data_IF_322852413123
#
_entry.id   IF_322852413123
#
_cell.length_a   1.000
_cell.length_b   1.000
_cell.length_c   1.000
_cell.angle_alpha   90.00
_cell.angle_beta   90.00
_cell.angle_gamma   90.00
#
_symmetry.space_group_name_H-M   'P 1'
#
loop_
_entity.id
_entity.type
_entity.pdbx_description
1 polymer ?
#
# COMPACT_ATOMS: atom_id res chain seq x y z
N UNK A 1 20.58 -5.99 -4.49
CA UNK A 1 19.30 -5.22 -4.44
C UNK A 1 19.35 -4.44 -3.26
N UNK A 2 18.84 -4.67 -2.10
CA UNK A 2 18.54 -4.07 -0.57
C UNK A 2 19.63 -2.68 -0.69
N UNK A 3 21.11 -3.08 -0.75
CA UNK A 3 22.09 -2.14 -0.53
C UNK A 3 22.14 -1.06 -1.68
N UNK A 4 21.41 -1.44 -3.25
CA UNK A 4 20.97 -0.42 -4.00
C UNK A 4 20.11 0.78 -3.82
N UNK A 5 18.94 -0.09 -3.02
CA UNK A 5 17.69 0.68 -2.76
C UNK A 5 17.77 1.41 -1.42
N UNK A 6 18.49 0.88 -0.19
CA UNK A 6 19.11 2.03 1.05
C UNK A 6 19.97 3.14 0.90
N UNK A 7 20.91 2.96 -0.02
CA UNK A 7 22.25 3.62 -0.29
C UNK A 7 21.70 4.65 -1.55
N UNK A 8 21.11 4.70 -2.68
CA UNK A 8 20.70 5.00 -3.95
C UNK A 8 19.31 5.44 -3.97
N UNK A 9 18.45 4.51 -3.97
CA UNK A 9 17.38 4.84 -4.56
C UNK A 9 16.24 5.41 -3.93
N UNK A 10 16.47 5.10 -2.57
CA UNK A 10 15.13 5.39 -1.83
C UNK A 10 16.04 7.02 -0.75
N UNK A 11 14.77 8.16 -1.34
CA UNK A 11 15.35 9.20 -0.75
C UNK A 11 14.54 9.60 0.71
N UNK A 12 14.75 9.03 1.55
CA UNK A 12 13.90 8.97 2.93
C UNK A 12 13.93 10.64 3.48
N UNK A 13 12.39 10.86 3.27
CA UNK A 13 12.05 12.04 3.88
C UNK A 13 11.84 13.02 2.76
N UNK A 14 12.44 12.68 1.72
CA UNK A 14 12.80 13.40 0.70
C UNK A 14 11.73 13.25 -0.47
N UNK A 15 11.45 14.02 -1.51
CA UNK A 15 10.52 13.98 -2.76
C UNK A 15 11.25 12.59 -3.61
N UNK A 16 10.68 12.10 -4.64
CA UNK A 16 11.14 11.17 -5.71
C UNK A 16 11.50 12.14 -6.64
N UNK A 17 12.93 11.92 -6.67
CA UNK A 17 13.63 12.78 -8.08
C UNK A 17 14.42 11.97 -8.87
N UNK A 18 14.21 9.93 -8.62
CA UNK A 18 15.14 9.43 -9.69
C UNK A 18 14.33 8.75 -9.97
N UNK A 19 12.73 8.35 -10.27
CA UNK A 19 12.14 7.70 -11.03
C UNK A 19 12.22 8.43 -12.18
N UNK A 20 12.37 7.86 -13.59
CA UNK A 20 11.30 8.18 -14.54
C UNK A 20 9.88 8.54 -15.03
N UNK A 21 9.12 7.45 -14.04
CA UNK A 21 7.49 7.39 -14.55
C UNK A 21 7.08 9.31 -13.57
N UNK A 22 6.45 9.90 -14.40
CA UNK A 22 5.92 10.74 -13.53
C UNK A 22 4.70 11.12 -12.74
N UNK A 23 4.35 11.34 -11.41
CA UNK A 23 3.06 11.05 -10.80
C UNK A 23 2.64 12.72 -10.97
N UNK A 24 1.13 12.62 -11.05
CA UNK A 24 0.43 13.64 -11.16
C UNK A 24 0.05 14.35 -9.88
N UNK A 25 0.12 13.23 -8.76
CA UNK A 25 -0.27 14.19 -7.41
C UNK A 25 1.16 14.84 -7.53
N UNK A 26 0.27 16.48 -6.80
CA UNK A 26 0.80 17.61 -6.98
C UNK A 26 1.65 17.59 -5.51
N UNK A 27 3.23 17.63 -5.05
CA UNK A 27 3.39 17.79 -3.84
C UNK A 27 2.60 18.62 -3.01
N UNK A 28 2.03 18.14 -1.62
CA UNK A 28 1.24 19.53 -1.25
C UNK A 28 2.60 20.45 -0.51
N UNK A 29 2.90 21.25 -0.74
CA UNK A 29 3.73 22.55 -0.42
C UNK A 29 4.07 21.93 1.47
N UNK A 30 5.19 21.63 1.55
CA UNK A 30 5.84 21.04 2.81
C UNK A 30 5.95 22.56 3.48
N UNK A 31 4.10 22.60 3.91
CA UNK A 31 4.04 23.21 5.58
C UNK A 31 5.22 22.56 6.33
N UNK A 32 6.00 22.93 6.37
CA UNK A 32 7.36 22.29 7.17
C UNK A 32 8.21 23.49 7.96
N UNK A 33 7.84 24.02 8.89
CA UNK A 33 7.80 25.59 9.70
C UNK A 33 9.30 24.71 10.17
N UNK A 34 10.11 25.44 9.90
CA UNK A 34 12.00 24.82 10.44
C UNK A 34 11.84 25.09 11.91
N UNK A 35 11.15 25.14 12.64
CA UNK A 35 11.26 25.93 13.49
C UNK A 35 10.16 24.72 14.92
N UNK A 36 9.90 24.00 14.92
CA UNK A 36 9.07 23.36 16.19
C UNK A 36 10.47 22.24 16.77
N UNK A 37 10.90 22.59 17.93
CA UNK A 37 11.34 22.41 19.10
C UNK A 37 11.24 20.57 18.40
N UNK A 38 12.85 19.58 18.75
CA UNK A 38 12.42 18.28 18.84
C UNK A 38 12.58 17.86 20.13
N UNK A 39 11.83 17.95 21.15
CA UNK A 39 11.08 17.28 22.26
C UNK A 39 11.31 15.62 21.79
N UNK A 40 11.89 15.00 21.86
CA UNK A 40 13.06 13.99 21.70
C UNK A 40 11.92 12.84 22.11
N UNK A 41 10.70 12.77 21.39
CA UNK A 41 9.59 11.69 21.39
C UNK A 41 10.30 10.35 21.07
N UNK A 42 10.36 9.23 21.98
CA UNK A 42 11.05 7.76 21.41
C UNK A 42 10.91 7.46 19.87
N UNK A 43 11.78 6.93 19.27
CA UNK A 43 11.82 6.44 17.54
C UNK A 43 10.07 5.50 17.83
N UNK A 44 9.26 5.80 16.51
CA UNK A 44 8.05 4.87 16.74
C UNK A 44 8.47 3.67 16.42
N UNK A 45 7.97 2.36 17.02
CA UNK A 45 8.20 1.28 17.13
C UNK A 45 7.47 0.91 16.08
N UNK A 46 6.63 1.14 15.32
CA UNK A 46 5.42 0.39 13.67
C UNK A 46 5.24 1.64 13.11
N UNK A 47 4.62 1.07 11.84
CA UNK A 47 4.53 2.33 10.83
C UNK A 47 3.11 3.00 11.64
N UNK A 48 2.49 3.92 11.25
CA UNK A 48 1.67 5.23 11.78
C UNK A 48 1.22 5.63 10.47
N UNK A 49 0.09 6.47 10.54
CA UNK A 49 -0.41 7.50 9.61
C UNK A 49 -0.12 8.05 9.78
N UNK A 50 0.87 8.30 10.80
CA UNK A 50 1.64 9.74 11.31
C UNK A 50 3.11 9.84 11.22
N UNK A 51 3.29 9.10 10.52
CA UNK A 51 5.12 7.98 10.60
C UNK A 51 5.65 9.65 9.90
N UNK A 52 7.13 10.05 10.75
CA UNK A 52 7.36 10.99 10.39
C UNK A 52 8.58 10.64 8.90
N UNK A 53 8.47 12.32 8.37
CA UNK A 53 8.83 11.66 6.87
C UNK A 53 10.24 10.90 6.56
N UNK A 54 11.03 11.22 7.42
CA UNK A 54 12.57 10.19 7.67
C UNK A 54 12.86 8.82 7.94
N UNK A 55 11.41 8.35 8.24
CA UNK A 55 10.75 7.13 7.90
C UNK A 55 10.55 6.03 6.90
N UNK A 56 10.12 7.08 5.97
CA UNK A 56 9.82 6.71 4.50
C UNK A 56 10.07 7.20 3.43
N UNK A 57 9.87 6.32 2.29
CA UNK A 57 10.50 7.27 0.90
C UNK A 57 9.30 6.52 -0.09
N UNK A 58 8.92 7.76 -0.65
CA UNK A 58 7.79 7.75 -1.35
C UNK A 58 8.08 8.03 -2.94
N UNK A 59 7.76 6.56 -3.20
CA UNK A 59 8.19 6.57 -4.99
C UNK A 59 7.44 5.99 -5.75
N UNK A 60 7.42 6.39 -7.38
CA UNK A 60 6.83 5.81 -8.72
C UNK A 60 7.40 4.49 -8.44
N UNK A 61 6.66 3.08 -8.38
CA UNK A 61 7.27 2.04 -9.00
C UNK A 61 7.88 1.92 -10.50
N UNK A 62 9.48 1.48 -10.31
CA UNK A 62 9.89 1.52 -11.46
C UNK A 62 9.69 0.29 -12.50
N UNK A 63 9.34 -0.35 -11.99
CA UNK A 63 8.65 -1.72 -12.62
C UNK A 63 7.31 -1.62 -12.19
N UNK A 64 6.09 -0.75 -12.93
CA UNK A 64 4.69 -1.32 -12.14
C UNK A 64 3.67 -2.25 -12.59
N UNK A 65 2.72 -2.70 -12.47
CA UNK A 65 2.43 -3.99 -12.55
C UNK A 65 1.40 -3.29 -13.63
N UNK A 66 0.99 -4.61 -14.44
CA UNK A 66 0.08 -4.39 -15.86
C UNK A 66 -1.03 -4.05 -15.27
N UNK A 67 -1.01 -2.45 -15.45
CA UNK A 67 -2.57 -1.52 -14.80
C UNK A 67 -2.71 -0.73 -16.08
N UNK A 68 -4.28 -0.65 -15.92
CA UNK A 68 -4.97 0.80 -17.27
C UNK A 68 -3.61 2.11 -17.04
N UNK A 69 -3.18 2.62 -17.92
CA UNK A 69 -2.61 3.92 -17.91
C UNK A 69 -2.55 5.40 -17.26
N UNK A 70 -4.01 5.06 -16.99
CA UNK A 70 -4.50 6.19 -15.82
C UNK A 70 -3.83 5.69 -14.77
N UNK A 71 -3.95 4.58 -14.09
CA UNK A 71 -3.12 4.35 -12.85
C UNK A 71 -1.56 4.46 -12.38
N UNK A 72 -1.56 5.08 -11.66
CA UNK A 72 0.01 5.60 -10.77
C UNK A 72 -0.13 4.27 -9.91
N UNK A 73 1.27 3.39 -10.12
CA UNK A 73 1.35 2.38 -8.98
C UNK A 73 2.95 3.09 -7.78
N UNK A 74 2.46 3.39 -6.84
CA UNK A 74 3.30 4.67 -5.88
C UNK A 74 3.45 3.21 -5.08
N UNK A 75 4.76 3.17 -4.54
CA UNK A 75 5.60 2.95 -3.57
C UNK A 75 5.52 3.33 -2.17
N UNK A 76 4.93 2.88 -0.83
CA UNK A 76 5.80 3.88 -0.14
C UNK A 76 6.13 2.46 0.52
N UNK A 77 7.70 3.00 0.67
CA UNK A 77 8.71 2.55 1.73
C UNK A 77 9.05 2.86 2.80
N UNK A 78 9.33 2.02 3.60
CA UNK A 78 9.03 2.15 5.51
C UNK A 78 10.59 1.60 5.82
N UNK A 79 11.12 2.99 6.90
CA UNK A 79 12.00 1.67 7.83
C UNK A 79 11.57 1.01 9.36
N UNK A 80 10.26 0.86 9.37
CA UNK A 80 9.32 0.71 9.82
C UNK A 80 8.51 -0.84 10.09
N UNK A 81 8.16 -1.64 10.81
CA UNK A 81 7.31 -2.91 10.63
C UNK A 81 5.95 -1.95 10.47
N UNK A 82 5.04 -3.03 9.40
CA UNK A 82 4.08 -2.50 8.72
C UNK A 82 2.87 -3.14 9.93
N UNK A 83 3.34 -4.77 9.85
CA UNK A 83 2.95 -5.56 11.03
C UNK A 83 3.63 -5.71 12.60
N UNK A 84 2.80 -4.99 12.93
CA UNK A 84 3.08 -5.18 14.56
C UNK A 84 2.16 -5.54 15.78
N UNK A 85 2.03 -6.15 16.97
CA UNK A 85 1.58 -6.99 17.59
C UNK A 85 0.72 -6.06 18.36
N UNK A 86 0.69 -5.01 18.14
CA UNK A 86 -0.28 -3.76 18.82
C UNK A 86 -1.45 -3.53 17.71
N UNK A 87 -0.89 -3.93 16.26
CA UNK A 87 -1.59 -3.80 15.15
C UNK A 87 -2.50 -4.97 14.36
N UNK A 88 -1.58 -6.27 14.70
CA UNK A 88 -2.28 -7.52 14.42
C UNK A 88 -2.10 -8.66 15.43
N UNK A 89 -3.46 -8.65 15.57
CA UNK A 89 -3.94 -9.58 16.73
C UNK A 89 -3.42 -11.24 16.52
N UNK A 90 -2.72 -12.07 17.41
CA UNK A 90 -2.67 -12.99 17.43
C UNK A 90 -2.74 -14.13 16.85
N UNK A 91 -4.50 -13.91 17.19
CA UNK A 91 -5.50 -14.99 16.15
C UNK A 91 -5.60 -14.70 14.58
N UNK A 92 -4.87 -13.99 14.35
CA UNK A 92 -5.62 -13.34 12.49
C UNK A 92 -4.02 -13.47 11.78
N UNK A 93 -2.61 -13.93 12.81
CA UNK A 93 -1.48 -13.52 12.24
C UNK A 93 -1.13 -14.93 10.60
N UNK A 94 -2.32 -16.04 10.91
CA UNK A 94 -2.10 -17.05 10.09
C UNK A 94 -2.64 -16.41 8.74
N UNK A 95 -3.68 -15.17 9.09
CA UNK A 95 -4.62 -15.07 7.76
C UNK A 95 -3.66 -13.94 6.96
N UNK A 96 -3.05 -12.68 8.20
CA UNK A 96 -2.01 -11.80 7.45
C UNK A 96 -0.94 -12.63 6.84
N UNK A 97 -0.20 -13.55 6.92
CA UNK A 97 0.63 -14.07 6.36
C UNK A 97 0.35 -14.59 5.35
N UNK A 98 -0.99 -15.40 5.14
CA UNK A 98 -1.38 -15.61 4.19
C UNK A 98 -1.72 -15.14 2.54
N UNK A 99 -2.44 -13.56 3.13
CA UNK A 99 -2.96 -12.84 2.17
C UNK A 99 -2.92 -11.48 2.42
N UNK A 100 -1.51 -10.74 3.22
CA UNK A 100 -1.60 -9.56 3.58
C UNK A 100 -2.66 -8.45 4.10
N UNK A 101 -2.17 -7.60 3.88
CA UNK A 101 -3.91 -6.20 4.32
C UNK A 101 -3.71 -5.38 3.01
N UNK A 102 -5.16 -5.34 3.05
CA UNK A 102 -5.36 -3.97 1.97
C UNK A 102 -6.43 -3.40 2.12
N UNK A 103 -6.97 -2.26 1.48
CA UNK A 103 -8.28 -1.34 1.54
C UNK A 103 -8.19 -0.86 0.25
N UNK A 104 -9.18 0.30 0.48
CA UNK A 104 -9.80 1.33 -0.84
C UNK A 104 -9.80 2.55 -0.28
N UNK A 105 -9.43 3.83 -1.02
CA UNK A 105 -10.07 4.87 -0.62
C UNK A 105 -10.58 5.57 -1.76
N UNK A 106 -11.62 6.87 -1.64
CA UNK A 106 -12.59 7.83 -2.58
C UNK A 106 -13.18 6.69 -3.52
N UNK A 107 -13.38 5.33 -3.30
CA UNK A 107 -14.57 4.94 -4.67
C UNK A 107 -15.81 4.97 -4.08
N UNK A 108 -16.92 5.81 -5.00
CA UNK A 108 -18.00 5.54 -4.96
C UNK A 108 -18.81 4.64 -4.79
N UNK A 109 -18.01 3.21 -5.53
CA UNK A 109 -19.04 1.87 -4.92
C UNK A 109 -18.05 0.89 -4.70
N UNK A 110 -18.61 -0.13 -4.02
CA UNK A 110 -17.94 -1.26 -3.65
C UNK A 110 -17.20 -1.89 -4.65
N UNK A 111 -15.93 -2.11 -4.73
CA UNK A 111 -15.40 -3.27 -5.79
C UNK A 111 -16.04 -4.15 -6.61
N UNK A 112 -16.16 -4.63 -7.78
CA UNK A 112 -16.44 -5.68 -8.22
C UNK A 112 -16.86 -7.20 -8.06
N UNK A 113 -17.53 -7.74 -7.47
CA UNK A 113 -17.20 -9.01 -6.12
C UNK A 113 -16.77 -9.91 -7.18
N UNK A 114 -15.71 -10.66 -6.03
CA UNK A 114 -14.88 -12.01 -6.01
C UNK A 114 -15.74 -12.78 -7.16
N UNK A 115 -17.07 -12.74 -7.26
CA UNK A 115 -18.33 -13.42 -7.89
C UNK A 115 -18.03 -13.31 -10.01
N UNK A 116 -17.10 -11.91 -9.86
CA UNK A 116 -17.11 -11.63 -11.33
C UNK A 116 -15.82 -12.71 -12.06
N UNK A 117 -14.81 -13.10 -11.52
CA UNK A 117 -13.77 -13.55 -11.54
C UNK A 117 -13.85 -14.71 -12.20
N UNK A 118 -14.50 -15.89 -12.60
CA UNK A 118 -14.89 -16.41 -13.78
C UNK A 118 -15.38 -16.04 -14.84
N UNK A 119 -15.71 -14.89 -15.30
CA UNK A 119 -15.55 -14.35 -16.21
C UNK A 119 -13.78 -13.99 -16.64
N UNK A 120 -12.98 -13.63 -16.26
CA UNK A 120 -11.67 -13.03 -16.09
C UNK A 120 -11.09 -14.37 -16.43
N UNK A 121 -10.85 -15.58 -15.92
CA UNK A 121 -10.19 -16.35 -16.09
C UNK A 121 -10.08 -17.34 -17.62
N UNK A 122 -10.69 -17.56 -18.30
CA UNK A 122 -10.59 -17.75 -20.04
C UNK A 122 -9.49 -17.01 -20.00
N UNK A 123 -9.31 -15.64 -20.19
CA UNK A 123 -8.33 -14.66 -20.78
C UNK A 123 -7.08 -15.35 -19.91
N UNK A 124 -6.87 -15.69 -18.81
CA UNK A 124 -5.39 -15.74 -18.15
C UNK A 124 -5.45 -17.41 -18.61
N UNK A 125 -6.20 -18.78 -18.88
CA UNK A 125 -5.91 -20.32 -19.68
C UNK A 125 -4.51 -20.52 -20.07
N UNK A 126 -4.47 -19.23 -20.83
CA UNK A 126 -2.95 -19.51 -21.48
C UNK A 126 -1.52 -19.27 -20.84
N UNK A 127 -1.74 -18.71 -19.84
CA UNK A 127 -1.18 -18.60 -18.65
C UNK A 127 -0.55 -19.42 -17.63
N UNK A 128 -1.62 -20.47 -17.69
CA UNK A 128 -2.20 -21.84 -16.73
C UNK A 128 -2.74 -21.01 -15.65
N UNK A 129 -3.23 -19.88 -15.48
CA UNK A 129 -4.25 -19.73 -14.30
C UNK A 129 -5.57 -19.78 -14.41
N UNK A 130 -5.95 -21.34 -13.82
CA UNK A 130 -7.46 -21.73 -14.11
C UNK A 130 -7.86 -21.60 -12.53
N UNK A 131 -9.19 -21.85 -12.15
CA UNK A 131 -9.95 -21.92 -11.23
C UNK A 131 -9.33 -22.77 -9.74
N UNK A 132 -8.90 -24.24 -10.27
CA UNK A 132 -8.15 -25.11 -9.46
C UNK A 132 -6.80 -24.75 -8.79
N UNK A 133 -6.27 -23.62 -9.33
CA UNK A 133 -4.69 -23.11 -9.26
C UNK A 133 -5.04 -22.20 -8.48
N UNK A 134 -5.98 -21.45 -8.00
CA UNK A 134 -6.26 -19.97 -7.53
C UNK A 134 -5.91 -20.41 -5.31
N UNK A 135 -5.03 -20.20 -5.32
CA UNK A 135 -5.26 -20.33 -3.94
C UNK A 135 -5.91 -19.27 -3.26
N UNK A 136 -7.40 -19.73 -2.78
CA UNK A 136 -8.47 -19.02 -2.20
C UNK A 136 -8.38 -19.24 -0.71
N UNK A 137 -7.88 -18.34 -0.18
CA UNK A 137 -7.88 -18.71 1.67
C UNK A 137 -9.54 -18.80 2.24
N UNK A 138 -10.15 -19.48 3.03
CA UNK A 138 -11.31 -19.90 3.41
C UNK A 138 -11.75 -18.49 4.17
N UNK A 139 -13.47 -18.49 3.82
CA UNK A 139 -13.94 -17.35 4.70
C UNK A 139 -13.64 -17.48 5.99
N UNK A 140 -13.32 -16.55 6.69
CA UNK A 140 -13.77 -16.29 7.61
C UNK A 140 -14.58 -15.81 8.55
N UNK A 141 -14.54 -15.81 10.32
CA UNK A 141 -15.66 -15.04 10.91
C UNK A 141 -15.46 -13.59 10.47
N UNK A 142 -17.15 -12.88 10.90
CA UNK A 142 -16.94 -11.26 11.08
C UNK A 142 -15.70 -10.71 11.86
N UNK A 143 -15.68 -11.24 12.91
CA UNK A 143 -14.56 -10.84 13.64
C UNK A 143 -13.28 -10.71 13.23
N UNK A 144 -12.97 -11.98 12.87
CA UNK A 144 -11.48 -11.92 11.93
C UNK A 144 -11.49 -10.78 10.78
N UNK A 145 -12.52 -11.11 10.28
CA UNK A 145 -12.72 -9.93 9.30
C UNK A 145 -12.26 -8.41 10.06
N UNK A 146 -13.26 -7.98 11.07
CA UNK A 146 -13.10 -6.55 11.17
C UNK A 146 -11.47 -6.50 12.35
N UNK A 147 -10.75 -7.75 12.62
CA UNK A 147 -9.65 -7.78 13.00
C UNK A 147 -8.34 -7.40 12.12
N UNK A 148 -8.72 -7.99 10.48
CA UNK A 148 -7.68 -7.84 9.50
C UNK A 148 -8.12 -6.38 9.05
N UNK A 149 -9.44 -5.74 9.47
CA UNK A 149 -9.86 -4.09 8.77
C UNK A 149 -8.95 -3.64 10.13
N UNK A 150 -9.04 -3.37 10.87
CA UNK A 150 -8.32 -3.05 11.79
C UNK A 150 -6.65 -2.79 12.00
N UNK A 151 -6.34 -4.02 11.35
CA UNK A 151 -4.76 -4.28 11.02
C UNK A 151 -3.88 -3.32 9.82
N UNK A 152 -5.36 -3.01 8.84
CA UNK A 152 -4.81 -2.36 7.82
C UNK A 152 -5.06 -0.55 8.17
N UNK A 153 -5.49 -0.12 9.15
CA UNK A 153 -5.94 1.67 9.40
C UNK A 153 -5.05 1.98 9.41
N UNK A 154 -4.19 2.36 9.80
CA UNK A 154 -2.61 2.91 10.07
C UNK A 154 -3.07 3.13 8.67
N UNK A 155 -2.33 2.23 7.58
CA UNK A 155 -1.75 2.18 6.08
C UNK A 155 -3.23 3.01 5.73
N UNK A 156 -4.15 2.76 5.95
CA UNK A 156 -5.22 3.21 5.20
C UNK A 156 -5.25 4.62 4.88
N UNK A 157 -5.74 5.38 6.52
CA UNK A 157 -5.40 6.61 6.78
C UNK A 157 -4.38 7.35 6.38
N UNK A 158 -3.16 6.67 6.50
CA UNK A 158 -1.93 7.67 5.66
C UNK A 158 -2.12 7.66 4.00
N UNK A 159 -2.93 6.85 3.22
CA UNK A 159 -3.36 6.93 1.94
C UNK A 159 -4.21 7.87 2.10
N UNK A 160 -5.51 8.01 2.83
CA UNK A 160 -6.32 8.90 2.77
C UNK A 160 -5.52 10.79 2.66
N UNK A 161 -4.67 10.65 3.62
CA UNK A 161 -4.45 11.93 3.80
C UNK A 161 -3.20 12.42 2.82
N UNK A 162 -3.31 11.37 1.83
CA UNK A 162 -1.92 11.58 0.89
C UNK A 162 -2.75 11.89 -0.61
N UNK A 163 -3.26 11.11 -0.67
CA UNK A 163 -4.64 11.16 -2.11
C UNK A 163 -6.09 11.75 -1.27
N UNK A 164 -6.17 12.62 -1.75
CA UNK A 164 -7.52 13.60 -1.60
C UNK A 164 -8.71 12.82 -2.27
N UNK A 165 -9.49 12.23 -1.38
CA UNK A 165 -10.29 11.25 -2.09
C UNK A 165 -12.14 11.99 -2.66
N UNK A 166 -11.82 13.47 -3.09
CA UNK A 166 -12.15 13.94 -4.00
C UNK A 166 -11.67 14.03 -5.27
N UNK A 167 -10.26 13.74 -5.45
CA UNK A 167 -9.71 13.83 -6.39
C UNK A 167 -8.95 12.43 -6.89
N UNK A 168 -9.10 11.72 -6.00
CA UNK A 168 -8.45 10.36 -6.32
C UNK A 168 -9.01 9.38 -5.27
N UNK A 169 -8.76 8.00 -6.34
CA UNK A 169 -9.75 6.65 -5.75
C UNK A 169 -7.87 6.44 -5.58
N UNK A 170 -7.91 5.09 -4.99
CA UNK A 170 -6.63 4.08 -4.48
C UNK A 170 -7.14 2.64 -3.77
N UNK A 171 -6.37 2.39 -4.35
CA UNK A 171 -6.21 0.84 -3.85
C UNK A 171 -4.80 0.61 -3.54
N UNK A 172 -5.11 0.14 -2.39
CA UNK A 172 -3.29 -0.23 -1.73
C UNK A 172 -3.59 -1.63 -1.06
N UNK A 173 -2.40 -2.23 -0.88
CA UNK A 173 -1.72 -3.27 -0.16
C UNK A 173 -0.44 -3.79 0.30
N UNK A 174 -0.37 -4.41 1.35
CA UNK A 174 1.08 -5.08 1.51
C UNK A 174 1.31 -6.30 1.22
N UNK A 175 2.16 -6.70 0.46
CA UNK A 175 2.25 -8.09 0.16
C UNK A 175 2.27 -9.15 1.35
N UNK A 176 1.80 -10.35 1.36
CA UNK A 176 1.79 -11.20 2.52
C UNK A 176 3.62 -11.65 2.53
N UNK A 177 4.10 -11.39 3.77
CA UNK A 177 5.62 -12.30 3.79
C UNK A 177 5.86 -12.99 2.88
N UNK A 178 4.94 -14.14 2.66
CA UNK A 178 5.52 -15.21 1.58
C UNK A 178 6.04 -14.76 -0.04
N UNK A 179 5.44 -13.40 -0.51
CA UNK A 179 5.21 -13.01 -1.69
C UNK A 179 6.16 -11.75 -1.66
N UNK A 180 6.88 -11.23 -0.97
CA UNK A 180 7.46 -9.80 -0.83
C UNK A 180 8.95 -10.42 -0.99
N UNK A 181 9.51 -9.79 -2.36
CA UNK A 181 10.54 -9.77 -3.03
C UNK A 181 11.66 -9.43 -1.78
N UNK A 182 11.59 -8.65 -1.23
CA UNK A 182 13.06 -7.62 -0.36
C UNK A 182 12.22 -7.69 0.80
N UNK A 183 12.07 -8.66 1.49
CA UNK A 183 11.68 -9.36 3.05
C UNK A 183 11.99 -8.26 4.04
N UNK A 184 13.28 -8.20 3.72
CA UNK A 184 14.04 -6.98 4.76
C UNK A 184 13.74 -5.53 5.18
N UNK A 185 12.38 -5.14 3.99
CA UNK A 185 12.31 -3.98 3.99
C UNK A 185 10.94 -3.21 3.45
N UNK A 186 10.07 -3.14 4.54
CA UNK A 186 8.95 -3.09 4.38
C UNK A 186 8.18 -2.20 3.46
N UNK A 187 7.07 -2.51 2.48
CA UNK A 187 6.26 -1.33 1.50
C UNK A 187 5.44 -2.05 1.39
N UNK A 188 4.49 -0.72 0.91
CA UNK A 188 2.80 -0.79 0.46
C UNK A 188 2.86 -0.33 -1.06
N UNK A 189 1.75 -0.96 -1.61
CA UNK A 189 2.08 -1.06 -2.73
C UNK A 189 0.40 -0.08 -3.23
N UNK A 190 0.63 1.45 -3.84
CA UNK A 190 -0.49 1.93 -3.55
C UNK A 190 -0.64 1.79 -5.14
N UNK A 191 -2.10 1.80 -5.81
CA UNK A 191 -2.63 1.69 -7.01
C UNK A 191 -3.41 3.16 -6.96
N UNK A 192 -3.18 4.49 -7.80
CA UNK A 192 -3.84 5.66 -7.59
C UNK A 192 -4.54 6.42 -8.86
N UNK A 193 -6.08 6.13 -8.99
CA UNK A 193 -6.11 7.11 -10.37
C UNK A 193 -7.30 8.27 -10.01
N UNK A 194 -6.72 9.41 -10.56
CA UNK A 194 -7.18 10.34 -10.69
C UNK A 194 -8.50 10.14 -10.54
N UNK A 195 -9.69 10.65 -10.39
CA UNK A 195 -11.16 11.14 -10.73
C UNK A 195 -10.80 12.41 -12.20
N UNK A 196 -11.59 11.05 -13.36
CA UNK A 196 -11.86 12.25 -14.45
C UNK A 196 -13.74 12.84 -14.13
N UNK A 197 -14.04 13.85 -13.63
CA UNK A 197 -15.23 14.36 -13.26
C UNK A 197 -15.27 14.40 -15.14
N UNK A 198 -16.09 13.67 -15.97
CA UNK A 198 -16.73 14.34 -16.74
C UNK A 198 -17.97 15.86 -16.37
N UNK A 199 -17.30 17.13 -17.18
CA UNK A 199 -18.00 17.77 -17.24
C UNK A 199 -18.94 17.56 -18.41
#
# INVERSE_FOLDING_TARGET
MVNYLLKYRLQWGKPDTLTLLPSTLKPKDSETNPNTPTNSLPPPQYFTRDVPPEYVSIIQNDWPYSVPVSVEHTLIWTKLPIYHTDTVAPSINARINQDGIWGFTGHTSPPPSPSTLPLCLPALSEWGITEDKMIVSPKCSEEEEELVRKAGVEVNEFVRKRWDEDEWETAWFVNPPRLQSIPDLAHIHVFARRKTWRQ
#
